data_IF_782032995018
#
_entry.id   IF_782032995018
#
_cell.length_a   1.000
_cell.length_b   1.000
_cell.length_c   1.000
_cell.angle_alpha   90.00
_cell.angle_beta   90.00
_cell.angle_gamma   90.00
#
_symmetry.space_group_name_H-M   'P 1'
#
loop_
_entity.id
_entity.type
_entity.pdbx_description
1 polymer ?
#
# COMPACT_ATOMS: atom_id res chain seq x y z
N UNK A 1 -9.55 3.37 -23.98
CA UNK A 1 -10.45 3.76 -23.01
C UNK A 1 -10.41 4.59 -22.19
N UNK A 2 -11.84 5.02 -22.07
CA UNK A 2 -11.85 6.55 -21.54
C UNK A 2 -12.27 6.38 -20.24
N UNK A 3 -11.40 7.15 -19.23
CA UNK A 3 -11.62 7.22 -18.08
C UNK A 3 -11.96 8.32 -17.29
N UNK A 4 -13.33 8.57 -16.83
CA UNK A 4 -13.61 9.74 -15.95
C UNK A 4 -13.18 9.71 -14.78
N UNK A 5 -12.91 10.57 -14.34
CA UNK A 5 -12.19 10.90 -12.66
C UNK A 5 -12.82 12.22 -12.12
N UNK A 6 -13.84 12.15 -11.12
CA UNK A 6 -14.45 13.09 -10.73
C UNK A 6 -13.44 13.85 -9.67
N UNK A 7 -13.65 15.01 -9.81
CA UNK A 7 -12.94 15.60 -8.52
C UNK A 7 -13.63 16.72 -7.76
N UNK A 8 -13.77 17.16 -6.82
CA UNK A 8 -14.61 18.27 -5.79
C UNK A 8 -13.79 19.29 -5.40
N UNK A 9 -14.11 20.50 -5.33
CA UNK A 9 -13.50 21.62 -4.74
C UNK A 9 -12.49 21.47 -3.31
N UNK A 10 -12.40 20.20 -2.98
CA UNK A 10 -11.45 19.68 -1.80
C UNK A 10 -10.79 18.90 -2.32
N UNK A 11 -10.48 18.42 -3.56
CA UNK A 11 -9.38 17.69 -4.15
C UNK A 11 -8.25 18.72 -4.99
N UNK A 12 -8.31 20.34 -4.54
CA UNK A 12 -7.84 21.47 -5.24
C UNK A 12 -6.56 21.13 -5.14
N UNK A 13 -6.02 21.08 -4.01
CA UNK A 13 -4.53 20.80 -3.45
C UNK A 13 -3.88 19.64 -4.60
N UNK A 14 -4.98 18.65 -4.80
CA UNK A 14 -4.35 17.43 -5.27
C UNK A 14 -4.24 17.74 -6.99
N UNK A 15 -5.18 18.65 -7.34
CA UNK A 15 -5.04 18.80 -8.72
C UNK A 15 -4.16 19.81 -8.83
N UNK A 16 -3.41 21.15 -7.97
CA UNK A 16 -2.40 21.54 -7.96
C UNK A 16 -0.76 20.58 -7.91
N UNK A 17 -1.52 19.84 -7.41
CA UNK A 17 0.76 18.77 -7.08
C UNK A 17 0.31 18.07 -8.75
N UNK A 18 -1.04 17.47 -9.20
CA UNK A 18 -0.97 16.97 -10.58
C UNK A 18 -0.53 18.07 -11.89
N UNK A 19 -0.93 19.38 -11.50
CA UNK A 19 -0.36 20.59 -12.39
C UNK A 19 1.29 20.61 -12.38
N UNK A 20 1.50 20.63 -11.55
CA UNK A 20 2.74 20.63 -11.58
C UNK A 20 3.86 19.62 -11.43
N UNK A 21 3.52 18.53 -11.32
CA UNK A 21 3.83 17.34 -12.13
C UNK A 21 3.83 17.05 -13.30
N UNK A 22 2.46 17.52 -13.81
CA UNK A 22 2.29 17.29 -15.57
C UNK A 22 3.50 18.33 -16.21
N UNK A 23 3.40 19.56 -15.86
CA UNK A 23 4.92 20.77 -16.51
C UNK A 23 6.20 19.58 -16.25
N UNK A 24 6.44 19.36 -15.46
CA UNK A 24 7.57 19.59 -15.13
C UNK A 24 8.11 17.90 -15.68
N UNK A 25 7.28 17.06 -15.86
CA UNK A 25 7.82 15.66 -16.57
C UNK A 25 6.84 16.11 -17.89
N UNK A 26 6.73 17.51 -18.43
CA UNK A 26 6.38 17.28 -19.46
C UNK A 26 5.07 16.49 -20.07
N UNK A 27 4.09 16.07 -19.33
CA UNK A 27 3.00 15.06 -19.52
C UNK A 27 1.82 15.62 -19.49
N UNK A 28 0.85 14.90 -19.98
CA UNK A 28 -0.66 15.43 -19.88
C UNK A 28 -0.93 15.46 -18.45
N UNK A 29 -1.90 15.70 -17.68
CA UNK A 29 -2.60 15.54 -16.15
C UNK A 29 -3.28 13.81 -16.22
N UNK A 30 -3.94 14.12 -17.00
CA UNK A 30 -4.07 12.30 -17.57
C UNK A 30 -3.37 11.61 -17.22
N UNK A 31 -1.95 11.52 -18.14
CA UNK A 31 -1.01 10.50 -17.75
C UNK A 31 -0.27 10.59 -16.41
N UNK A 32 -0.41 11.78 -15.73
CA UNK A 32 0.23 11.93 -14.57
C UNK A 32 -0.38 10.78 -13.32
N UNK A 33 -1.71 10.92 -13.56
CA UNK A 33 -3.17 10.58 -12.57
C UNK A 33 -2.80 9.06 -13.13
N UNK A 34 -2.80 8.51 -14.46
CA UNK A 34 -2.78 7.00 -14.41
C UNK A 34 -1.32 6.62 -14.10
N UNK A 35 -0.26 7.41 -14.26
CA UNK A 35 0.79 6.79 -13.28
C UNK A 35 0.39 6.87 -11.99
N UNK A 36 -0.01 7.73 -11.66
CA UNK A 36 0.34 7.62 -10.24
C UNK A 36 -1.17 6.82 -9.29
N UNK A 37 -1.86 6.48 -10.16
CA UNK A 37 -3.42 5.51 -9.85
C UNK A 37 -1.86 3.77 -9.97
N UNK A 38 -1.58 3.60 -11.51
CA UNK A 38 -0.88 2.65 -11.46
C UNK A 38 0.42 2.54 -10.36
N UNK A 39 1.55 3.32 -10.29
CA UNK A 39 2.47 3.11 -8.87
C UNK A 39 1.33 2.88 -7.78
N UNK A 40 -0.01 3.68 -7.44
CA UNK A 40 -0.51 3.36 -6.11
C UNK A 40 -0.79 1.65 -5.80
N UNK A 41 -1.79 1.41 -7.04
CA UNK A 41 -2.06 -0.20 -7.28
C UNK A 41 -1.42 -1.18 -7.71
N UNK A 42 0.26 -0.95 -8.18
CA UNK A 42 1.24 -1.29 -8.66
C UNK A 42 2.47 -1.71 -7.56
N UNK A 43 2.25 -0.12 -6.68
CA UNK A 43 2.92 -0.37 -5.32
C UNK A 43 3.19 -1.77 -4.70
N UNK A 44 3.59 -3.01 -4.20
CA UNK A 44 4.08 -4.05 -3.50
C UNK A 44 2.90 -4.07 -2.82
N UNK A 45 1.64 -4.54 -2.65
CA UNK A 45 0.77 -4.77 -1.48
C UNK A 45 1.28 -5.31 -0.10
N UNK A 46 1.40 -4.28 0.66
CA UNK A 46 2.31 -4.43 2.05
C UNK A 46 1.94 -5.86 2.54
N UNK A 47 3.00 -6.64 3.35
CA UNK A 47 2.50 -7.79 4.06
C UNK A 47 0.96 -7.68 5.17
N UNK A 48 0.79 -6.27 5.34
CA UNK A 48 -0.08 -6.09 6.61
C UNK A 48 -1.80 -5.79 5.30
N UNK A 49 -1.34 -5.14 3.90
CA UNK A 49 -2.54 -5.19 3.30
C UNK A 49 -3.06 -6.45 3.02
N UNK A 50 -2.11 -7.55 2.25
CA UNK A 50 -2.41 -8.72 2.02
C UNK A 50 -3.39 -9.19 3.09
N UNK A 51 -2.86 -9.22 4.34
CA UNK A 51 -3.42 -10.24 5.20
C UNK A 51 -4.70 -9.29 5.35
N UNK A 52 -4.56 -8.23 5.71
CA UNK A 52 -6.01 -7.63 5.80
C UNK A 52 -7.05 -7.51 4.98
N UNK A 53 -6.88 -7.73 3.37
CA UNK A 53 -7.09 -8.29 2.56
C UNK A 53 -8.54 -9.38 2.52
N UNK A 54 -7.15 -10.71 2.95
CA UNK A 54 -7.77 -12.16 3.40
C UNK A 54 -8.33 -11.82 4.52
N UNK A 55 -8.98 -11.12 5.05
CA UNK A 55 -10.04 -11.13 6.55
C UNK A 55 -8.84 -11.81 7.61
N UNK A 56 -7.44 -11.94 7.67
CA UNK A 56 -6.69 -12.43 8.39
C UNK A 56 -6.05 -11.37 9.68
N UNK A 57 -6.12 -10.39 9.86
CA UNK A 57 -5.50 -9.34 10.55
C UNK A 57 -6.61 -8.26 10.42
N UNK A 58 -6.79 -6.77 11.41
CA UNK A 58 -7.32 -5.94 11.04
C UNK A 58 -6.41 -4.63 10.93
N UNK A 59 -6.56 -3.57 10.33
CA UNK A 59 -5.82 -2.50 10.13
C UNK A 59 -5.37 -2.25 11.41
N UNK A 60 -6.16 -2.20 12.94
CA UNK A 60 -5.33 -1.50 13.74
C UNK A 60 -4.20 -2.44 14.55
N UNK A 61 -4.88 -3.85 14.61
CA UNK A 61 -3.68 -5.08 14.57
C UNK A 61 -2.21 -5.05 13.51
N UNK A 62 -2.62 -4.56 12.48
CA UNK A 62 -1.01 -4.03 11.73
C UNK A 62 -0.60 -3.22 12.32
N UNK A 63 -1.07 -2.04 12.52
CA UNK A 63 -0.66 -0.67 13.07
C UNK A 63 0.46 -0.90 14.76
N UNK A 64 -0.99 -1.52 15.33
CA UNK A 64 0.10 -2.28 16.61
C UNK A 64 1.31 -2.95 16.43
N UNK A 65 1.28 -3.69 15.65
CA UNK A 65 2.35 -4.78 15.14
C UNK A 65 4.15 -3.33 14.83
N UNK A 66 3.12 -2.83 13.55
CA UNK A 66 4.40 -1.66 13.32
C UNK A 66 5.00 -0.37 14.35
N UNK A 67 3.52 -0.61 15.26
CA UNK A 67 4.28 0.19 16.37
C UNK A 67 5.07 -0.13 17.59
N UNK A 68 4.75 -2.03 17.43
CA UNK A 68 5.78 -2.83 18.32
C UNK A 68 7.21 -2.51 17.35
N UNK A 69 7.34 -2.75 16.08
CA UNK A 69 8.23 -3.14 15.29
C UNK A 69 9.50 -1.60 15.19
N UNK A 70 8.70 -0.61 15.25
CA UNK A 70 9.61 0.64 15.31
C UNK A 70 9.89 0.78 16.97
N UNK A 71 9.34 0.30 17.90
CA UNK A 71 9.75 0.41 19.57
C UNK A 71 10.82 -0.63 19.37
N UNK A 72 11.26 -1.52 18.70
CA UNK A 72 12.38 -2.46 18.69
C UNK A 72 13.77 -2.20 17.87
N UNK A 73 13.42 -0.82 17.10
CA UNK A 73 14.10 -0.32 16.14
C UNK A 73 14.02 -1.25 15.16
N UNK A 74 13.44 -1.83 14.46
CA UNK A 74 13.05 -3.12 13.69
C UNK A 74 14.05 -4.26 13.51
N UNK A 75 14.31 -4.56 14.69
CA UNK A 75 15.09 -6.50 15.42
C UNK A 75 14.11 -7.26 14.74
N UNK A 76 12.97 -7.13 14.37
CA UNK A 76 11.75 -8.49 14.46
C UNK A 76 10.63 -7.76 13.03
N UNK A 77 10.61 -8.79 12.25
CA UNK A 77 10.28 -8.34 10.90
C UNK A 77 8.69 -8.29 11.39
N UNK A 78 7.84 -7.89 10.56
CA UNK A 78 6.43 -7.10 11.13
C UNK A 78 5.71 -8.85 10.97
N UNK A 79 5.86 -9.80 10.16
CA UNK A 79 4.71 -10.79 10.18
C UNK A 79 5.48 -11.77 11.57
N UNK A 80 6.79 -11.69 11.99
CA UNK A 80 6.84 -12.61 13.28
C UNK A 80 6.20 -11.62 14.30
N UNK A 81 6.47 -10.19 14.30
CA UNK A 81 5.63 -9.57 15.55
C UNK A 81 3.81 -10.16 15.28
N UNK A 82 3.48 -9.85 13.90
CA UNK A 82 1.81 -10.72 13.82
C UNK A 82 1.76 -11.80 14.65
N UNK A 83 2.39 -12.91 14.27
CA UNK A 83 2.45 -14.04 14.54
C UNK A 83 2.58 -14.13 16.57
N UNK A 84 3.74 -13.54 16.74
CA UNK A 84 4.21 -13.53 18.13
C UNK A 84 2.84 -13.02 18.93
N UNK A 85 2.30 -11.82 18.40
CA UNK A 85 1.23 -11.25 19.15
C UNK A 85 0.18 -12.09 19.12
N UNK A 86 -0.15 -12.76 18.46
CA UNK A 86 -1.02 -14.13 17.91
C UNK A 86 -2.58 -13.30 17.10
N UNK A 87 -1.80 -11.93 16.48
CA UNK A 87 -2.84 -11.52 15.33
C UNK A 87 -3.36 -12.26 14.03
N UNK A 88 -1.65 -13.04 14.19
CA UNK A 88 -2.40 -14.21 12.42
C UNK A 88 -1.86 -15.44 12.67
N UNK A 89 -1.95 -16.37 12.18
CA UNK A 89 -1.45 -18.16 12.22
C UNK A 89 0.12 -17.84 11.04
N UNK A 90 0.81 -18.49 11.45
CA UNK A 90 1.91 -18.60 10.60
C UNK A 90 1.73 -19.02 9.41
N UNK A 91 0.85 -19.79 8.66
CA UNK A 91 0.21 -20.45 7.68
C UNK A 91 -0.47 -19.76 6.52
N UNK A 92 -0.89 -18.10 7.56
CA UNK A 92 -2.04 -16.80 6.87
C UNK A 92 -0.60 -16.18 6.56
N UNK A 93 0.12 -15.95 7.05
CA UNK A 93 1.77 -15.03 6.89
C UNK A 93 2.41 -15.46 5.95
N UNK A 94 2.51 -16.85 5.34
CA UNK A 94 3.18 -17.61 4.45
C UNK A 94 2.73 -17.77 3.02
N UNK A 95 1.26 -17.86 3.02
CA UNK A 95 0.61 -17.16 1.70
C UNK A 95 0.10 -16.16 1.72
N UNK A 96 0.79 -14.87 2.36
CA UNK A 96 0.48 -13.33 2.19
C UNK A 96 1.58 -13.41 1.58
N UNK A 97 2.64 -14.07 2.14
CA UNK A 97 4.16 -13.28 1.37
C UNK A 97 4.47 -14.25 0.00
N UNK A 98 3.62 -15.10 -0.31
CA UNK A 98 3.87 -15.84 -1.61
C UNK A 98 2.85 -14.93 -1.92
N UNK A 99 1.91 -14.27 -1.94
CA UNK A 99 0.84 -13.49 -3.15
C UNK A 99 1.92 -11.93 -3.46
N UNK A 100 2.92 -11.78 -2.06
CA UNK A 100 3.53 -10.03 -1.80
C UNK A 100 4.96 -10.93 -2.68
N UNK A 101 5.67 -11.70 -3.16
CA UNK A 101 6.44 -12.19 -3.84
C UNK A 101 6.17 -11.91 -5.12
N UNK A 102 5.18 -12.68 -5.38
CA UNK A 102 4.42 -12.46 -6.71
C UNK A 102 4.08 -11.29 -7.55
N UNK A 103 4.07 -10.34 -6.46
CA UNK A 103 3.79 -9.19 -6.91
C UNK A 103 5.00 -8.46 -7.44
N UNK A 104 6.08 -8.91 -6.99
CA UNK A 104 7.28 -8.22 -7.26
C UNK A 104 8.26 -9.14 -8.27
N UNK A 105 7.95 -10.31 -9.13
CA UNK A 105 8.19 -10.68 -10.03
C UNK A 105 7.42 -10.34 -11.14
N UNK A 106 7.48 -9.34 -11.69
CA UNK A 106 6.48 -8.55 -12.74
C UNK A 106 6.76 -7.36 -12.93
#
# INVERSE_FOLDING_TARGET
>A
MLITIYYTKDDQYLMDLIEKKAYRERKSKSAVILTILESYFQREKRLGEILVAAGKVTHEQVEEAIKIQEKEKHKRRLAQILVQEGFVEEKDVQRALLVQDKSEAK
#
